data_IF_417069615302
#
_entry.id   IF_417069615302
#
_cell.length_a   1.000
_cell.length_b   1.000
_cell.length_c   1.000
_cell.angle_alpha   90.00
_cell.angle_beta   90.00
_cell.angle_gamma   90.00
#
_symmetry.space_group_name_H-M   'P 1'
#
loop_
_entity.id
_entity.type
_entity.pdbx_description
1 polymer ?
#
# COMPACT_ATOMS: atom_id res chain seq x y z
N UNK A 1 22.49 14.63 -20.87
CA UNK A 1 22.59 13.10 -19.92
C UNK A 1 21.65 12.78 -19.77
N UNK A 2 21.22 11.50 -20.26
CA UNK A 2 19.47 10.95 -20.24
C UNK A 2 19.39 10.15 -18.41
N UNK A 3 19.46 10.99 -17.88
CA UNK A 3 18.56 10.51 -16.59
C UNK A 3 16.93 9.69 -16.71
N UNK A 4 16.95 8.85 -16.99
CA UNK A 4 16.06 8.44 -16.63
C UNK A 4 15.20 8.22 -15.58
N UNK A 5 14.64 9.23 -14.74
CA UNK A 5 13.99 9.40 -13.33
C UNK A 5 13.06 8.74 -13.51
N UNK A 6 12.77 7.39 -13.44
CA UNK A 6 11.38 6.88 -13.51
C UNK A 6 12.19 5.71 -12.54
N UNK A 7 12.37 5.87 -11.64
CA UNK A 7 12.57 5.23 -10.38
C UNK A 7 11.35 4.72 -9.58
N UNK A 8 10.84 3.57 -9.15
CA UNK A 8 9.39 3.51 -8.63
C UNK A 8 9.28 2.86 -7.48
N UNK A 9 8.87 2.91 -6.35
CA UNK A 9 8.46 2.49 -4.84
C UNK A 9 7.05 2.13 -4.66
N UNK A 10 7.06 1.39 -4.57
CA UNK A 10 5.35 0.43 -3.89
C UNK A 10 5.58 0.76 -1.94
N UNK A 11 4.04 1.15 -1.87
CA UNK A 11 3.87 1.09 -0.55
C UNK A 11 2.59 0.38 -0.30
N UNK A 12 2.32 -0.73 0.70
CA UNK A 12 0.98 -1.25 0.38
C UNK A 12 0.52 -1.79 1.87
N UNK A 13 -0.57 -0.62 2.16
CA UNK A 13 -1.60 -0.98 3.19
C UNK A 13 -2.23 -1.97 3.03
N UNK A 14 -1.53 -3.23 3.68
CA UNK A 14 -2.39 -4.49 3.59
C UNK A 14 -3.96 -4.71 4.29
N UNK A 15 -3.64 -3.92 5.38
CA UNK A 15 -5.31 -3.68 6.31
C UNK A 15 -6.46 -2.88 5.04
N UNK A 16 -6.09 -1.77 4.81
CA UNK A 16 -6.22 -0.95 3.92
C UNK A 16 -6.97 -2.20 2.49
N UNK A 17 -6.29 -2.32 2.09
CA UNK A 17 -5.84 -3.01 0.72
C UNK A 17 -7.27 -4.37 1.10
N UNK A 18 -7.42 -5.08 2.30
CA UNK A 18 -8.13 -6.37 2.43
C UNK A 18 -9.48 -5.68 2.71
N UNK A 19 -9.68 -4.99 2.93
CA UNK A 19 -11.46 -4.11 3.03
C UNK A 19 -11.40 -3.79 1.51
N UNK A 20 -10.56 -3.25 0.98
CA UNK A 20 -10.84 -2.74 -0.39
C UNK A 20 -11.22 -3.71 -1.27
N UNK A 21 -10.32 -4.81 -1.05
CA UNK A 21 -10.50 -6.38 -1.72
C UNK A 21 -12.17 -6.95 -1.60
N UNK A 22 -12.35 -6.67 -0.29
CA UNK A 22 -13.64 -7.46 0.39
C UNK A 22 -14.75 -7.00 -0.04
N UNK A 23 -14.41 -5.07 -0.18
CA UNK A 23 -15.69 -4.63 -0.53
C UNK A 23 -15.99 -4.93 -2.36
N UNK A 24 -14.98 -5.04 -3.06
CA UNK A 24 -14.74 -5.13 -4.65
C UNK A 24 -14.89 -6.91 -5.24
N UNK A 25 -14.92 -7.32 -4.06
CA UNK A 25 -15.59 -9.10 -4.03
C UNK A 25 -14.59 -9.63 -5.01
N UNK A 26 -13.15 -9.29 -4.75
CA UNK A 26 -11.90 -10.06 -5.90
C UNK A 26 -10.45 -9.52 -4.28
N UNK A 27 -9.70 -10.22 -5.16
CA UNK A 27 -8.30 -10.48 -4.32
C UNK A 27 -7.58 -10.22 -5.82
N UNK A 28 -6.32 -8.95 -5.56
CA UNK A 28 -5.15 -9.04 -6.23
C UNK A 28 -3.89 -10.18 -5.86
N UNK A 29 -3.33 -10.74 -7.23
CA UNK A 29 -2.22 -11.29 -6.80
C UNK A 29 -1.19 -10.09 -6.60
N UNK A 30 -0.13 -10.03 -5.49
CA UNK A 30 0.98 -9.49 -5.05
C UNK A 30 1.61 -9.26 -6.23
N UNK A 31 2.23 -10.55 -6.72
CA UNK A 31 3.10 -10.55 -7.70
C UNK A 31 2.67 -9.75 -8.75
N UNK A 32 1.48 -10.04 -9.62
CA UNK A 32 1.21 -9.40 -10.53
C UNK A 32 0.96 -7.80 -10.60
N UNK A 33 0.83 -7.38 -9.36
CA UNK A 33 1.00 -6.27 -8.51
C UNK A 33 2.39 -5.38 -9.07
N UNK A 34 3.30 -6.26 -8.90
CA UNK A 34 4.86 -6.19 -8.98
C UNK A 34 4.90 -5.72 -10.58
N UNK A 35 4.42 -6.68 -11.49
CA UNK A 35 4.43 -6.59 -13.12
C UNK A 35 3.89 -5.64 -13.74
N UNK A 36 2.61 -5.44 -12.88
CA UNK A 36 2.08 -4.36 -13.63
C UNK A 36 2.57 -2.98 -13.33
N UNK A 37 3.01 -2.42 -12.58
CA UNK A 37 3.82 -1.33 -12.56
C UNK A 37 5.43 -1.60 -12.71
N UNK A 38 6.14 -2.44 -12.99
CA UNK A 38 7.34 -2.39 -13.31
C UNK A 38 7.38 -2.83 -14.81
N UNK A 39 7.09 -1.97 -15.55
CA UNK A 39 7.04 -1.26 -17.24
C UNK A 39 8.59 -1.16 -17.97
N UNK A 40 8.91 -1.64 -18.85
CA UNK A 40 10.29 -1.06 -19.31
C UNK A 40 11.10 0.31 -19.10
N UNK A 41 9.93 0.76 -18.73
CA UNK A 41 10.52 2.24 -18.51
C UNK A 41 11.00 2.90 -17.01
N UNK A 42 10.36 2.18 -16.36
CA UNK A 42 9.84 1.83 -14.93
C UNK A 42 10.84 1.03 -14.43
N UNK A 43 11.62 1.77 -13.37
CA UNK A 43 12.72 0.59 -12.41
C UNK A 43 11.84 0.44 -10.90
N UNK A 44 11.35 -0.24 -11.05
CA UNK A 44 10.98 -0.75 -9.54
C UNK A 44 12.08 -1.05 -8.52
N UNK A 45 12.41 0.05 -7.23
CA UNK A 45 13.66 0.07 -6.54
C UNK A 45 12.97 -0.57 -5.35
N UNK A 46 11.85 -0.22 -4.46
CA UNK A 46 11.33 -0.91 -3.29
C UNK A 46 9.71 -1.33 -3.49
N UNK A 47 9.63 -2.59 -2.65
CA UNK A 47 7.75 -2.83 -2.47
C UNK A 47 7.99 -3.01 -1.22
N UNK A 48 7.17 -2.09 -0.56
CA UNK A 48 6.78 -2.24 0.95
C UNK A 48 5.42 -3.22 0.85
N UNK A 49 5.48 -4.14 1.69
CA UNK A 49 3.73 -4.55 2.41
C UNK A 49 3.64 -4.45 4.14
N UNK A 50 2.52 -3.83 4.56
CA UNK A 50 2.57 -3.76 5.71
C UNK A 50 0.96 -4.40 6.49
N UNK A 51 1.21 -5.13 7.58
CA UNK A 51 0.20 -5.98 7.87
C UNK A 51 0.42 -6.10 9.51
N UNK A 52 -0.81 -5.90 9.97
CA UNK A 52 -1.80 -6.15 11.38
C UNK A 52 -1.31 -7.89 11.28
N UNK A 53 -1.00 -8.16 12.65
CA UNK A 53 -0.94 -9.42 12.88
C UNK A 53 -1.71 -10.07 14.46
N UNK A 54 -3.07 -10.84 14.40
CA UNK A 54 -3.12 -11.55 15.76
C UNK A 54 -2.56 -12.13 16.43
N UNK A 55 -2.00 -12.71 15.93
CA UNK A 55 -0.49 -13.35 16.65
C UNK A 55 0.74 -13.77 15.70
N UNK A 56 2.34 -13.69 16.05
CA UNK A 56 3.17 -14.25 15.34
C UNK A 56 2.93 -15.33 13.90
N UNK A 57 2.32 -16.49 14.34
CA UNK A 57 1.73 -17.53 13.55
C UNK A 57 0.75 -16.85 12.38
N UNK A 58 0.19 -15.87 12.55
CA UNK A 58 -0.96 -15.61 11.64
C UNK A 58 -0.62 -15.11 10.40
N UNK A 59 -0.73 -15.90 8.90
CA UNK A 59 -0.63 -15.79 7.48
C UNK A 59 0.59 -15.65 7.34
N UNK A 60 1.29 -16.68 8.07
CA UNK A 60 2.91 -16.66 7.90
C UNK A 60 3.01 -17.26 6.78
N UNK A 61 2.22 -18.22 5.71
CA UNK A 61 2.16 -18.95 4.84
C UNK A 61 2.53 -17.61 3.14
N UNK A 62 1.56 -16.72 3.49
CA UNK A 62 1.21 -15.12 3.08
C UNK A 62 2.79 -14.76 3.27
N UNK A 63 3.00 -14.28 4.10
CA UNK A 63 4.22 -13.55 4.40
C UNK A 63 5.13 -14.05 3.55
N UNK A 64 5.57 -15.33 3.79
CA UNK A 64 7.28 -15.81 3.03
C UNK A 64 6.55 -15.91 1.54
N UNK A 65 5.65 -16.06 1.29
CA UNK A 65 5.48 -15.74 -0.24
C UNK A 65 5.87 -14.68 -0.71
N UNK A 66 5.61 -13.50 0.01
CA UNK A 66 5.20 -12.04 -0.06
C UNK A 66 7.17 -11.86 -0.19
N UNK A 67 7.57 -11.79 0.55
CA UNK A 67 9.52 -11.97 1.20
C UNK A 67 9.72 -12.51 -0.32
N UNK A 68 9.61 -13.93 -0.35
CA UNK A 68 9.85 -14.33 -2.00
C UNK A 68 9.53 -13.76 -3.02
N UNK A 69 8.49 -13.12 -3.47
CA UNK A 69 8.05 -12.13 -4.39
C UNK A 69 8.78 -11.06 -4.15
N UNK A 70 10.19 -10.59 -3.29
CA UNK A 70 10.86 -9.48 -3.37
C UNK A 70 10.42 -8.44 -2.62
N UNK A 71 8.99 -8.75 -1.79
CA UNK A 71 8.28 -7.23 -0.76
C UNK A 71 9.04 -7.50 0.43
N UNK A 72 9.76 -6.10 1.34
CA UNK A 72 9.77 -5.73 2.22
C UNK A 72 9.01 -5.92 3.00
N UNK A 73 8.20 -6.88 4.14
CA UNK A 73 7.28 -7.06 4.94
C UNK A 73 7.23 -6.29 6.00
N UNK A 74 6.64 -5.82 6.55
CA UNK A 74 6.37 -4.90 8.09
C UNK A 74 4.97 -5.51 8.61
N UNK A 75 5.06 -5.83 9.66
CA UNK A 75 4.15 -6.54 10.92
C UNK A 75 4.18 -5.90 12.44
N UNK A 76 3.37 -5.84 12.65
CA UNK A 76 2.91 -5.40 14.12
C UNK A 76 1.81 -5.81 14.72
N UNK A 77 1.73 -6.91 15.84
CA UNK A 77 0.69 -7.18 16.43
C UNK A 77 -0.30 -6.40 16.74
N UNK A 78 -1.52 -6.96 16.55
CA UNK A 78 -2.69 -6.49 16.77
C UNK A 78 -3.12 -5.68 18.45
N UNK A 79 -3.14 -4.94 18.69
CA UNK A 79 -3.59 -4.06 20.16
C UNK A 79 -4.91 -4.65 20.13
N UNK A 80 -5.75 -5.34 21.14
CA UNK A 80 -6.80 -5.28 21.84
C UNK A 80 -7.22 -3.59 22.79
N UNK A 81 -8.50 -3.26 22.15
CA UNK A 81 -8.87 -2.43 22.73
C UNK A 81 -9.92 -2.44 23.27
N UNK A 82 -10.25 -2.17 24.40
CA UNK A 82 -11.68 -2.33 24.69
C UNK A 82 -12.16 -0.84 24.90
N UNK A 83 -13.40 -1.20 24.37
CA UNK A 83 -14.27 0.13 24.40
C UNK A 83 -15.31 -0.14 25.81
N UNK A 84 -15.23 1.16 26.62
CA UNK A 84 -15.89 1.12 28.11
C UNK A 84 -17.61 1.31 27.66
N UNK A 85 -18.04 1.64 26.50
CA UNK A 85 -18.68 2.73 26.38
C UNK A 85 -19.75 1.61 25.30
N UNK A 86 -19.62 0.56 24.13
CA UNK A 86 -20.12 -0.12 23.41
C UNK A 86 -19.85 -1.50 24.09
N UNK A 87 -18.75 -1.88 25.21
CA UNK A 87 -18.55 -3.09 25.98
C UNK A 87 -18.11 -3.98 24.87
N UNK A 88 -17.27 -3.41 23.17
CA UNK A 88 -16.60 -4.35 22.95
C UNK A 88 -15.41 -4.01 22.67
N UNK A 89 -14.62 -5.76 22.33
CA UNK A 89 -13.42 -5.73 21.83
C UNK A 89 -13.05 -5.36 20.38
N UNK A 90 -12.05 -3.96 20.35
CA UNK A 90 -11.33 -3.91 18.56
C UNK A 90 -10.13 -4.06 18.45
N UNK A 91 -9.69 -5.21 17.79
CA UNK A 91 -8.29 -4.84 17.23
C UNK A 91 -7.92 -4.26 16.59
N UNK A 92 -6.97 -3.12 16.46
CA UNK A 92 -6.44 -1.98 15.57
C UNK A 92 -4.80 -2.35 15.60
N UNK A 93 -4.15 -2.47 14.53
CA UNK A 93 -2.76 -2.25 14.39
C UNK A 93 -2.56 -1.35 12.95
N UNK A 94 -2.61 0.26 13.79
CA UNK A 94 -2.37 0.93 12.24
C UNK A 94 -0.84 0.68 12.27
N UNK A 95 -0.65 0.71 10.91
CA UNK A 95 0.91 1.01 10.29
C UNK A 95 1.30 2.19 9.79
N UNK A 96 0.37 3.50 9.70
CA UNK A 96 0.81 4.13 9.07
C UNK A 96 1.82 5.11 9.42
N UNK A 97 1.81 5.37 10.77
CA UNK A 97 3.78 5.92 11.10
C UNK A 97 4.75 4.83 10.05
N UNK A 98 4.76 3.59 10.51
CA UNK A 98 5.53 2.60 9.92
C UNK A 98 5.81 3.03 8.32
N UNK A 99 4.48 3.04 7.77
CA UNK A 99 4.75 3.43 6.07
C UNK A 99 5.26 4.95 5.76
N UNK A 100 4.44 5.70 6.54
CA UNK A 100 5.45 7.32 6.19
C UNK A 100 6.69 7.77 6.79
N UNK A 101 7.30 6.72 7.51
CA UNK A 101 8.79 6.61 8.33
C UNK A 101 9.47 5.85 7.10
N UNK A 102 9.26 4.59 6.16
CA UNK A 102 9.59 4.20 5.23
C UNK A 102 9.60 4.88 3.99
N UNK A 103 8.79 5.17 3.70
CA UNK A 103 8.53 6.51 2.69
C UNK A 103 9.81 8.10 2.74
N UNK A 104 9.44 8.58 3.62
CA UNK A 104 11.20 9.43 4.00
C UNK A 104 12.37 8.99 4.08
N UNK A 105 12.33 7.56 4.35
CA UNK A 105 13.87 7.20 4.67
C UNK A 105 14.85 6.66 2.95
N UNK A 106 13.26 6.06 2.15
CA UNK A 106 13.99 5.91 0.70
C UNK A 106 13.68 6.91 -0.06
N UNK A 107 13.07 8.13 0.53
CA UNK A 107 12.73 9.33 -0.40
C UNK A 107 13.85 9.58 -1.69
N UNK A 108 15.05 9.52 -1.40
CA UNK A 108 16.03 9.89 -2.48
C UNK A 108 16.56 8.85 -3.60
N UNK A 109 15.64 7.44 -3.18
CA UNK A 109 15.99 6.15 -3.81
C UNK A 109 15.31 6.40 -4.94
N UNK A 110 13.72 6.48 -5.05
CA UNK A 110 12.75 7.01 -6.10
C UNK A 110 12.50 8.04 -6.57
N UNK A 111 11.63 7.99 -7.83
CA UNK A 111 11.18 9.05 -8.53
C UNK A 111 9.83 9.65 -8.16
N UNK A 112 8.87 8.48 -7.87
CA UNK A 112 7.64 8.05 -8.11
C UNK A 112 7.11 7.22 -6.85
N UNK A 113 5.93 6.89 -6.47
CA UNK A 113 5.45 6.14 -5.27
C UNK A 113 4.43 6.39 -5.69
N UNK A 114 3.62 4.79 -5.71
CA UNK A 114 2.37 3.99 -5.45
C UNK A 114 1.96 3.35 -4.38
N UNK A 115 1.12 4.32 -3.41
CA UNK A 115 0.42 3.82 -2.17
C UNK A 115 -0.88 3.72 -2.90
N UNK A 116 -0.79 2.04 -2.03
CA UNK A 116 -1.87 1.53 -2.39
C UNK A 116 -2.53 1.57 -0.94
N UNK A 117 -3.51 2.46 -0.97
CA UNK A 117 -4.61 2.85 0.26
C UNK A 117 -5.26 3.75 0.17
N UNK A 118 -6.55 4.21 0.62
CA UNK A 118 -7.42 4.91 0.44
C UNK A 118 -7.32 6.35 1.90
N UNK A 119 -6.56 5.43 3.31
CA UNK A 119 -6.90 6.71 4.34
C UNK A 119 -6.42 7.93 4.11
N UNK A 120 -7.14 8.72 4.67
CA UNK A 120 -6.89 10.11 4.67
C UNK A 120 -5.48 10.71 5.14
N UNK A 121 -5.25 10.04 6.22
CA UNK A 121 -4.42 10.27 7.62
C UNK A 121 -2.93 10.26 6.54
N UNK A 122 -2.53 9.69 4.97
CA UNK A 122 -1.63 10.10 4.63
C UNK A 122 -1.15 11.45 3.93
N UNK A 123 -2.60 12.31 3.55
CA UNK A 123 -2.77 13.78 3.08
C UNK A 123 -1.12 14.28 3.26
N UNK A 124 -0.92 14.60 4.44
CA UNK A 124 0.32 15.11 4.89
C UNK A 124 1.43 14.83 4.03
N UNK A 125 1.92 13.23 4.65
CA UNK A 125 3.02 12.76 3.95
C UNK A 125 2.90 12.63 2.36
N UNK A 126 1.55 12.82 1.97
CA UNK A 126 1.64 12.59 0.48
C UNK A 126 2.11 14.22 -0.26
N UNK A 127 1.72 15.13 0.04
CA UNK A 127 1.99 16.45 0.29
C UNK A 127 3.16 17.09 0.57
N UNK A 128 4.23 16.37 1.27
CA UNK A 128 5.76 16.85 1.71
C UNK A 128 6.52 15.67 0.73
N UNK A 129 5.88 14.47 0.10
CA UNK A 129 6.82 13.82 -0.88
C UNK A 129 6.71 14.43 -2.14
N UNK A 130 5.53 15.04 -2.32
CA UNK A 130 5.23 16.01 -3.77
C UNK A 130 6.24 17.25 -3.41
N UNK A 131 6.97 17.82 -2.42
CA UNK A 131 7.65 18.96 -2.36
C UNK A 131 8.71 18.48 -2.34
N UNK A 132 8.96 17.68 -2.61
CA UNK A 132 10.57 16.65 -3.09
C UNK A 132 10.66 16.03 -4.82
N UNK A 133 9.43 16.61 -5.28
CA UNK A 133 9.42 16.34 -7.02
C UNK A 133 9.24 14.75 -6.70
N UNK A 134 8.56 13.78 -6.19
CA UNK A 134 8.35 12.87 -6.25
C UNK A 134 6.60 12.96 -6.82
N UNK A 135 6.63 11.94 -7.65
CA UNK A 135 5.24 12.09 -8.26
C UNK A 135 4.66 10.98 -8.10
N UNK A 136 2.95 11.16 -7.05
CA UNK A 136 2.52 10.36 -6.05
C UNK A 136 1.07 9.29 -7.18
N UNK A 137 1.06 8.24 -7.04
CA UNK A 137 0.06 7.38 -7.66
C UNK A 137 -0.66 6.84 -6.25
N UNK A 138 -2.15 6.99 -5.80
CA UNK A 138 -2.61 6.34 -5.20
C UNK A 138 -3.93 5.02 -5.67
N UNK A 139 -3.63 3.95 -5.50
CA UNK A 139 -4.72 2.86 -5.59
C UNK A 139 -5.63 2.58 -4.59
N UNK A 140 -6.49 3.04 -4.61
CA UNK A 140 -7.86 2.16 -3.99
C UNK A 140 -8.80 2.26 -4.31
N UNK A 141 -10.11 1.95 -3.92
CA UNK A 141 -11.77 1.67 -4.62
C UNK A 141 -12.63 3.10 -4.35
N UNK A 142 -13.12 3.03 -5.20
CA UNK A 142 -14.25 4.68 -5.47
C UNK A 142 -14.71 4.16 -4.40
N UNK A 143 -14.87 5.46 -3.41
CA UNK A 143 -15.89 5.49 -2.29
C UNK A 143 -15.17 5.03 -0.88
N UNK A 144 -13.68 4.57 -1.28
CA UNK A 144 -13.04 4.07 -0.03
C UNK A 144 -11.72 5.16 0.18
N UNK A 145 -11.93 5.88 -0.80
CA UNK A 145 -10.25 7.30 -0.95
C UNK A 145 -11.20 8.35 0.08
N UNK A 146 -10.15 8.62 0.90
CA UNK A 146 -10.45 9.92 1.57
C UNK A 146 -10.52 11.04 0.71
N UNK A 147 -11.02 11.74 0.71
CA UNK A 147 -11.73 12.88 -0.47
C UNK A 147 -10.21 14.00 0.00
N UNK A 148 -9.14 14.46 0.91
CA UNK A 148 -7.96 15.22 1.16
C UNK A 148 -7.40 14.26 0.52
N UNK A 149 -7.45 13.00 0.26
CA UNK A 149 -5.55 12.25 0.12
C UNK A 149 -6.08 12.48 -1.32
N UNK A 150 -7.35 12.18 -2.37
CA UNK A 150 -7.58 11.96 -4.11
C UNK A 150 -7.11 13.74 -4.09
N UNK A 151 -7.26 14.79 -2.99
CA UNK A 151 -7.29 16.17 -3.65
C UNK A 151 -5.58 16.10 -3.75
N UNK A 152 -4.65 15.75 -2.75
CA UNK A 152 -3.59 15.59 -2.30
C UNK A 152 -2.61 15.05 -3.35
N UNK A 153 -3.49 13.81 -3.79
CA UNK A 153 -2.16 12.83 -4.67
C UNK A 153 -2.43 13.40 -6.48
N UNK A 154 -1.25 13.24 -7.04
CA UNK A 154 -1.40 13.63 -8.56
C UNK A 154 -2.21 12.76 -9.42
N UNK A 155 -1.74 11.48 -9.54
CA UNK A 155 -3.17 10.49 -9.83
C UNK A 155 -3.26 9.52 -8.94
N UNK A 156 -4.94 9.03 -9.62
CA UNK A 156 -5.59 8.37 -8.56
C UNK A 156 -5.94 7.33 -9.45
N UNK A 157 -5.71 5.94 -9.29
CA UNK A 157 -6.30 4.52 -10.18
C UNK A 157 -6.94 3.92 -9.25
N UNK A 158 -8.28 3.74 -9.68
CA UNK A 158 -9.46 3.02 -8.80
C UNK A 158 -8.87 1.53 -9.23
N UNK A 159 -8.98 0.76 -7.74
CA UNK A 159 -8.19 -0.43 -7.74
C UNK A 159 -9.13 -1.44 -9.01
N UNK A 160 -10.48 -1.36 -9.32
CA UNK A 160 -11.37 -1.90 -10.44
C UNK A 160 -11.22 -1.50 -11.93
N UNK A 161 -10.09 -0.57 -12.46
CA UNK A 161 -9.64 -0.45 -13.30
C UNK A 161 -8.32 -1.08 -14.40
N UNK A 162 -7.82 -2.02 -12.69
CA UNK A 162 -6.35 -2.56 -13.27
C UNK A 162 -6.78 -3.92 -12.98
N UNK A 163 -8.32 -4.41 -12.50
CA UNK A 163 -8.42 -6.25 -11.83
C UNK A 163 -7.72 -6.86 -13.11
N UNK A 164 -8.24 -6.31 -14.31
CA UNK A 164 -8.00 -7.93 -15.48
C UNK A 164 -6.27 -7.87 -15.35
N UNK A 165 -5.61 -6.91 -15.10
CA UNK A 165 -3.80 -7.16 -15.07
C UNK A 165 -3.72 -7.77 -13.27
N UNK A 166 -4.14 -7.17 -12.37
CA UNK A 166 -3.97 -7.57 -11.35
C UNK A 166 -4.46 -8.71 -10.58
N UNK A 167 -5.68 -9.16 -10.62
CA UNK A 167 -6.37 -10.19 -9.97
C UNK A 167 -6.15 -11.41 -10.11
N UNK A 168 -6.15 -11.96 -9.14
CA UNK A 168 -5.44 -13.74 -8.55
C UNK A 168 -6.10 -14.49 -9.87
N UNK A 169 -5.69 -14.90 -10.50
CA UNK A 169 -6.28 -15.93 -11.36
C UNK A 169 -6.69 -17.40 -10.48
N UNK A 170 -7.43 -18.37 -10.81
CA UNK A 170 -7.93 -19.01 -9.93
C UNK A 170 -6.58 -19.93 -11.26
N UNK A 171 -5.78 -21.01 -10.43
CA UNK A 171 -5.33 -22.28 -11.19
C UNK A 171 -5.68 -23.60 -10.75
#
# INVERSE_FOLDING_TARGET
MNNSNNRLSIFVDGNNMFYAQQKNGWFFDPRRVLEHFNKPEVKLINAFWYTGLKDPQDQRGFRDALISLGYTVRTKILKEYYDDVSGRYSQKANLDIEIVVDMFNTVDQYDQVVLFSGDGDFERAIELLRSKNTHITVVSTEGMIARELRNATDQYVDLNDIRDQIEKAEY
#
